data_IF_221476892645
#
_entry.id   IF_221476892645
#
_cell.length_a   1.000
_cell.length_b   1.000
_cell.length_c   1.000
_cell.angle_alpha   90.00
_cell.angle_beta   90.00
_cell.angle_gamma   90.00
#
_symmetry.space_group_name_H-M   'P 1'
#
loop_
_entity.id
_entity.type
_entity.pdbx_description
1 polymer ?
#
# COMPACT_ATOMS: atom_id res chain seq x y z
N UNK A 1 7.89 11.65 -17.03
CA UNK A 1 6.93 11.17 -15.06
C UNK A 1 6.34 10.20 -15.78
N UNK A 2 6.14 9.58 -14.46
CA UNK A 2 5.05 8.46 -14.43
C UNK A 2 4.28 9.03 -13.07
N UNK A 3 2.91 8.91 -13.68
CA UNK A 3 1.45 8.90 -12.89
C UNK A 3 1.42 7.73 -12.08
N UNK A 4 1.30 7.80 -10.91
CA UNK A 4 1.08 7.00 -10.04
C UNK A 4 -0.26 6.74 -9.49
N UNK A 5 -1.12 6.39 -9.04
CA UNK A 5 -2.25 6.36 -8.80
C UNK A 5 -2.38 5.05 -7.45
N UNK A 6 -2.99 5.45 -6.69
CA UNK A 6 -3.35 5.25 -5.73
C UNK A 6 -4.97 4.46 -5.23
N UNK A 7 -4.99 3.33 -4.59
CA UNK A 7 -6.30 3.16 -4.72
C UNK A 7 -6.06 1.70 -3.23
N UNK A 8 -7.14 1.92 -2.70
CA UNK A 8 -7.68 1.90 -1.44
C UNK A 8 -8.43 0.42 -1.35
N UNK A 9 -8.33 -0.59 -0.88
CA UNK A 9 -9.91 -0.88 -0.56
C UNK A 9 -9.85 -2.05 0.87
N UNK A 10 -10.80 -2.35 1.09
CA UNK A 10 -10.96 -3.36 2.49
C UNK A 10 -12.01 -4.66 2.19
N UNK A 11 -11.00 -5.24 2.69
CA UNK A 11 -11.50 -6.95 2.60
C UNK A 11 -12.21 -7.49 3.97
N UNK A 12 -13.20 -7.48 4.61
CA UNK A 12 -13.78 -7.58 5.69
C UNK A 12 -13.25 -7.42 6.65
N UNK A 13 -12.28 -5.82 6.94
CA UNK A 13 -12.36 -4.88 7.55
C UNK A 13 -13.09 -3.86 8.13
N UNK A 14 -13.66 -3.38 8.73
CA UNK A 14 -14.90 -2.63 9.00
C UNK A 14 -14.59 -1.16 9.44
N UNK A 15 -13.28 -1.04 7.93
CA UNK A 15 -12.46 0.68 8.24
C UNK A 15 -13.20 1.21 7.44
N UNK A 16 -12.93 2.69 7.39
CA UNK A 16 -12.99 3.52 6.19
C UNK A 16 -11.45 3.63 6.02
N UNK A 17 -10.79 3.02 4.67
CA UNK A 17 -9.64 3.29 4.52
C UNK A 17 -9.37 3.65 2.66
N UNK A 18 -9.02 5.20 2.76
CA UNK A 18 -8.63 6.04 1.57
C UNK A 18 -7.59 6.71 1.27
N UNK A 19 -6.78 6.95 0.11
CA UNK A 19 -6.19 7.78 0.04
C UNK A 19 -6.26 8.76 -0.25
N UNK A 20 -4.95 10.11 0.77
CA UNK A 20 -5.54 10.91 0.51
C UNK A 20 -5.30 12.05 -0.82
N UNK A 21 -4.89 11.20 -1.44
CA UNK A 21 -4.47 11.86 -3.27
C UNK A 21 -5.03 10.66 -4.04
N UNK A 22 -5.58 10.75 -5.04
CA UNK A 22 -5.93 9.66 -5.40
C UNK A 22 -5.06 9.16 -7.03
N UNK A 23 -3.86 10.46 -7.10
CA UNK A 23 -2.99 9.91 -7.76
C UNK A 23 -1.68 11.28 -7.84
N UNK A 24 -0.53 10.60 -8.03
CA UNK A 24 0.80 11.44 -8.03
C UNK A 24 1.43 11.47 -9.49
N UNK A 25 1.53 12.80 -9.86
CA UNK A 25 2.66 12.59 -11.31
C UNK A 25 4.24 12.74 -10.84
N UNK A 26 5.16 12.16 -10.64
CA UNK A 26 6.33 12.39 -10.52
C UNK A 26 7.52 11.85 -11.48
N UNK A 27 8.54 12.59 -11.28
CA UNK A 27 10.02 12.27 -12.06
C UNK A 27 10.47 10.95 -11.37
N UNK A 28 11.04 10.21 -12.62
CA UNK A 28 11.43 8.79 -12.32
C UNK A 28 12.61 9.16 -11.56
N UNK A 29 13.05 8.32 -10.46
CA UNK A 29 14.12 8.70 -9.32
C UNK A 29 13.81 9.86 -8.34
N UNK A 30 12.74 9.96 -8.68
CA UNK A 30 12.01 11.15 -7.44
C UNK A 30 11.68 10.10 -6.29
N UNK A 31 11.85 10.89 -5.16
CA UNK A 31 11.38 10.25 -3.81
C UNK A 31 9.93 10.83 -3.50
N UNK A 32 8.98 10.74 -3.43
CA UNK A 32 7.68 10.92 -3.04
C UNK A 32 7.18 10.37 -2.10
N UNK A 33 6.10 10.79 -1.04
CA UNK A 33 5.53 10.84 0.32
C UNK A 33 4.12 10.66 -0.23
N UNK A 34 3.33 9.53 -0.23
CA UNK A 34 2.24 10.07 0.23
C UNK A 34 1.03 9.10 1.28
N UNK A 35 0.04 9.97 1.62
CA UNK A 35 -0.68 9.47 2.74
C UNK A 35 -1.75 8.56 2.23
N UNK A 36 -2.35 7.78 3.74
CA UNK A 36 -3.68 7.30 3.39
C UNK A 36 -3.98 7.35 4.60
N UNK A 37 -5.23 7.49 4.99
CA UNK A 37 -5.88 7.55 6.05
C UNK A 37 -7.02 5.95 6.35
N UNK A 38 -6.75 5.73 7.58
CA UNK A 38 -7.28 4.90 8.03
C UNK A 38 -8.12 4.86 9.29
N UNK A 39 -9.76 4.70 9.00
CA UNK A 39 -10.43 4.90 10.20
C UNK A 39 -11.27 4.04 10.67
N UNK A 40 -11.51 3.26 11.76
CA UNK A 40 -12.43 2.67 12.63
C UNK A 40 -13.69 2.95 12.86
N UNK A 41 -14.24 2.52 11.97
CA UNK A 41 -16.26 3.09 12.45
C UNK A 41 -17.23 2.15 13.06
N UNK A 42 -16.62 0.90 13.51
CA UNK A 42 -17.02 -0.05 14.50
C UNK A 42 -17.22 0.51 15.73
N UNK A 43 -17.69 -0.14 16.43
CA UNK A 43 -18.43 0.07 18.08
C UNK A 43 -17.19 -0.57 18.81
N UNK A 44 -16.54 -1.45 18.34
CA UNK A 44 -15.15 -2.64 19.36
C UNK A 44 -13.71 -2.18 18.27
N UNK A 45 -12.44 -2.17 19.26
CA UNK A 45 -11.66 -2.50 18.68
C UNK A 45 -11.47 -3.73 17.60
N UNK A 46 -10.55 -3.37 15.94
CA UNK A 46 -10.42 -4.63 15.14
C UNK A 46 -9.17 -4.05 14.74
N UNK A 47 -8.76 -5.52 14.64
CA UNK A 47 -6.93 -5.38 13.81
C UNK A 47 -6.92 -5.75 12.57
N UNK A 48 -6.59 -5.05 12.12
CA UNK A 48 -6.46 -4.86 10.43
C UNK A 48 -4.54 -4.97 10.16
N UNK A 49 -4.66 -5.93 8.87
CA UNK A 49 -3.05 -5.95 8.03
C UNK A 49 -3.36 -5.39 7.24
N UNK A 50 -2.45 -4.59 6.13
CA UNK A 50 -2.46 -3.85 4.69
C UNK A 50 -2.20 -4.93 3.93
N UNK A 51 -2.04 -5.41 3.16
CA UNK A 51 -1.46 -5.72 1.66
C UNK A 51 -1.66 -5.01 0.53
N UNK A 52 -0.31 -5.29 -0.20
CA UNK A 52 -0.37 -3.94 -1.43
C UNK A 52 -0.09 -4.92 -2.64
N UNK A 53 -0.40 -4.26 -4.19
CA UNK A 53 0.09 -4.54 -4.82
C UNK A 53 0.13 -3.62 -5.57
N UNK A 54 0.82 -3.94 -7.17
CA UNK A 54 1.58 -3.06 -7.83
C UNK A 54 1.23 -3.25 -9.10
N UNK A 55 0.57 -2.57 -10.06
CA UNK A 55 0.06 -2.79 -11.84
C UNK A 55 0.68 -1.62 -12.76
N UNK A 56 1.18 -2.08 -13.54
CA UNK A 56 1.45 -3.40 -13.95
C UNK A 56 2.78 -4.14 -13.09
N UNK A 57 2.10 -5.64 -13.07
CA UNK A 57 3.47 -6.45 -12.70
C UNK A 57 5.12 -6.05 -12.24
N UNK A 58 4.86 -5.92 -13.81
CA UNK A 58 6.37 -5.52 -14.51
C UNK A 58 7.15 -4.45 -13.60
N UNK A 59 6.65 -3.48 -13.50
CA UNK A 59 6.57 -2.66 -13.03
C UNK A 59 6.65 -2.65 -11.50
N UNK A 60 6.74 -3.35 -10.72
CA UNK A 60 6.59 -4.10 -9.37
C UNK A 60 8.22 -4.33 -8.94
N UNK A 61 8.94 -4.83 -9.70
CA UNK A 61 10.52 -4.26 -8.73
C UNK A 61 11.29 -3.36 -9.46
N UNK A 62 10.66 -2.42 -10.27
CA UNK A 62 11.52 -0.83 -10.08
C UNK A 62 10.70 0.02 -9.29
N UNK A 63 9.55 -0.23 -8.68
CA UNK A 63 8.72 0.41 -7.65
C UNK A 63 9.29 0.19 -6.23
N UNK A 64 10.26 0.89 -5.87
CA UNK A 64 11.04 0.79 -4.35
C UNK A 64 9.98 1.46 -3.62
N UNK A 65 9.78 0.77 -2.86
CA UNK A 65 8.82 1.09 -1.09
C UNK A 65 9.88 1.36 -0.26
N UNK A 66 10.19 2.54 0.08
CA UNK A 66 11.54 3.12 1.06
C UNK A 66 10.70 2.63 2.55
N UNK A 67 9.08 2.91 2.90
CA UNK A 67 8.60 2.74 3.80
C UNK A 67 6.97 2.00 4.10
N UNK A 68 6.72 0.82 4.54
CA UNK A 68 5.73 0.17 4.33
C UNK A 68 4.97 -0.54 5.48
N UNK A 69 3.90 0.23 5.86
CA UNK A 69 2.78 -0.66 6.83
C UNK A 69 2.29 -1.36 6.97
N UNK A 70 2.68 -2.53 5.81
CA UNK A 70 2.33 -3.50 4.73
C UNK A 70 2.27 -4.76 5.98
N UNK A 71 3.35 -4.87 6.99
CA UNK A 71 3.52 -6.22 7.90
C UNK A 71 3.10 -6.00 9.48
N UNK A 72 2.81 -4.40 9.38
CA UNK A 72 2.58 -4.12 10.95
C UNK A 72 0.81 -4.42 11.19
N UNK A 73 0.92 -5.36 12.24
CA UNK A 73 -0.56 -5.48 12.64
C UNK A 73 -1.30 -4.00 13.21
N UNK A 74 -1.71 -3.61 13.03
CA UNK A 74 -2.60 -1.95 13.09
C UNK A 74 -4.07 -2.25 13.62
N UNK A 75 -3.71 -1.89 15.55
CA UNK A 75 -5.12 -1.78 16.05
C UNK A 75 -6.03 -0.58 16.17
N UNK A 76 -7.05 -0.48 15.52
CA UNK A 76 -7.54 0.89 15.61
C UNK A 76 -9.05 0.43 16.65
N UNK A 77 -9.04 1.40 17.48
CA UNK A 77 -9.93 1.51 18.89
C UNK A 77 -11.56 2.12 17.93
N UNK A 78 -12.89 1.91 18.34
CA UNK A 78 -13.72 2.77 17.92
C UNK A 78 -13.37 4.43 17.91
N UNK A 79 -14.31 4.65 16.34
CA UNK A 79 -13.75 5.80 15.99
C UNK A 79 -12.30 6.74 15.89
N UNK A 80 -11.53 5.59 16.05
CA UNK A 80 -9.93 5.84 16.06
C UNK A 80 -9.59 6.08 14.50
N UNK A 81 -8.71 7.09 13.96
CA UNK A 81 -8.10 7.42 12.96
C UNK A 81 -6.75 7.61 12.84
N UNK A 82 -6.05 6.98 11.66
CA UNK A 82 -4.50 6.46 11.71
C UNK A 82 -3.59 7.12 10.42
N UNK A 83 -3.31 7.95 10.50
CA UNK A 83 -2.37 8.40 8.96
C UNK A 83 -1.60 7.78 8.81
N UNK A 84 -1.55 7.17 7.75
CA UNK A 84 -0.37 6.14 7.29
C UNK A 84 0.39 7.01 5.89
N UNK A 85 1.93 7.39 6.62
CA UNK A 85 2.84 8.14 5.23
C UNK A 85 3.22 6.76 4.86
N UNK A 86 3.03 6.59 3.29
CA UNK A 86 3.99 5.97 2.15
C UNK A 86 4.78 6.35 1.62
N UNK A 87 5.97 6.16 1.51
CA UNK A 87 7.07 6.80 1.02
C UNK A 87 7.37 6.03 -0.08
N UNK A 88 8.11 6.18 -1.33
CA UNK A 88 8.54 5.33 -2.31
C UNK A 88 8.90 6.22 -3.50
N UNK A 89 9.50 5.38 -4.60
CA UNK A 89 10.18 5.89 -6.09
C UNK A 89 9.81 4.94 -6.99
N UNK A 90 10.25 5.64 -8.17
CA UNK A 90 10.17 4.47 -8.92
C UNK A 90 12.20 4.50 -9.63
N UNK A 91 12.51 3.18 -9.72
CA UNK A 91 14.03 2.81 -10.13
C UNK A 91 14.01 3.54 -11.56
N UNK A 92 15.10 4.74 -11.91
CA UNK A 92 15.59 4.56 -13.34
C UNK A 92 15.34 3.87 -14.24
N UNK A 93 15.99 2.67 -14.02
CA UNK A 93 16.12 1.17 -14.84
C UNK A 93 14.61 0.49 -15.46
N UNK A 94 13.58 1.53 -15.03
CA UNK A 94 12.80 1.24 -15.71
C UNK A 94 12.22 1.43 -16.99
N UNK A 95 13.22 2.59 -17.38
CA UNK A 95 13.51 3.38 -18.94
C UNK A 95 14.00 2.18 -19.58
N UNK A 96 15.00 1.29 -19.25
CA UNK A 96 15.92 0.08 -19.78
C UNK A 96 14.67 -0.95 -20.32
N UNK A 97 13.97 -1.24 -19.68
CA UNK A 97 12.92 -2.32 -19.54
C UNK A 97 11.75 -1.78 -21.22
N UNK A 98 12.37 -2.73 -22.56
CA UNK A 98 11.60 -2.53 -23.43
C UNK A 98 9.98 -2.39 -23.41
N UNK A 99 9.03 -3.13 -22.29
CA UNK A 99 7.57 -3.50 -21.75
C UNK A 99 6.99 -2.51 -21.20
N UNK A 100 8.19 -1.55 -20.46
CA UNK A 100 7.89 -0.36 -19.79
C UNK A 100 8.01 1.12 -20.63
N UNK A 101 8.94 1.13 -21.42
CA UNK A 101 9.23 2.20 -21.78
C UNK A 101 8.12 2.84 -21.57
N UNK A 102 6.81 3.01 -22.51
CA UNK A 102 5.69 3.50 -22.68
C UNK A 102 4.89 3.67 -21.43
N UNK A 103 5.24 3.16 -20.06
CA UNK A 103 4.78 3.41 -18.88
C UNK A 103 4.83 4.40 -18.78
N UNK A 104 2.98 4.98 -18.75
CA UNK A 104 2.91 6.24 -17.85
C UNK A 104 1.88 6.42 -16.79
N UNK A 105 1.83 5.17 -16.17
CA UNK A 105 0.80 5.17 -15.50
C UNK A 105 1.25 3.47 -14.45
N UNK A 106 1.22 3.94 -12.96
CA UNK A 106 1.67 2.74 -12.21
C UNK A 106 0.34 3.09 -11.20
N UNK A 107 -0.26 1.63 -10.51
CA UNK A 107 -1.26 1.67 -9.82
C UNK A 107 -0.93 1.35 -8.62
N UNK A 108 -0.84 1.70 -7.52
CA UNK A 108 -0.35 1.21 -6.17
C UNK A 108 -1.64 0.74 -5.68
N UNK A 109 -2.21 -0.38 -5.55
CA UNK A 109 -3.67 -1.27 -4.95
C UNK A 109 -3.36 -1.26 -2.98
N UNK A 110 -3.64 -0.87 -2.22
CA UNK A 110 -3.69 -1.23 -1.12
C UNK A 110 -4.70 -1.66 -0.62
N UNK A 111 -4.84 -3.30 -0.21
CA UNK A 111 -6.23 -3.56 0.78
C UNK A 111 -6.05 -4.19 2.20
N UNK A 112 -6.62 -3.67 3.22
CA UNK A 112 -6.97 -4.02 4.78
C UNK A 112 -7.70 -5.49 4.64
N UNK A 113 -7.07 -5.86 5.12
CA UNK A 113 -7.75 -7.52 5.85
C UNK A 113 -7.56 -8.07 7.14
N UNK A 114 -8.92 -8.35 7.65
CA UNK A 114 -8.63 -8.37 9.31
C UNK A 114 -7.75 -9.61 9.78
N UNK A 115 -7.32 -8.82 10.83
CA UNK A 115 -6.28 -10.29 11.47
C UNK A 115 -7.24 -10.63 12.79
N UNK A 116 -7.64 -11.83 12.38
CA UNK A 116 -7.89 -12.85 13.45
C UNK A 116 -6.77 -12.94 14.43
N UNK A 117 -6.74 -12.56 15.88
CA UNK A 117 -5.90 -12.74 17.20
C UNK A 117 -5.91 -14.24 17.44
N UNK A 118 -6.56 -15.14 16.51
CA UNK A 118 -6.90 -16.31 17.05
C UNK A 118 -6.10 -17.93 15.72
N UNK A 119 -5.70 -16.88 14.60
CA UNK A 119 -4.72 -17.96 13.81
C UNK A 119 -3.28 -17.49 13.57
N UNK A 120 -2.21 -18.37 14.54
CA UNK A 120 -0.90 -18.08 14.16
C UNK A 120 -0.51 -18.19 12.83
N UNK A 121 0.12 -16.61 12.12
CA UNK A 121 0.82 -16.86 10.92
C UNK A 121 1.96 -17.55 11.27
N UNK A 122 1.55 -19.04 10.42
CA UNK A 122 2.49 -20.19 10.11
C UNK A 122 4.27 -19.81 10.75
N UNK A 123 4.46 -20.27 11.85
CA UNK A 123 6.04 -20.50 11.52
C UNK A 123 6.32 -21.17 10.21
N UNK A 124 6.58 -20.84 9.54
CA UNK A 124 7.89 -21.46 7.84
C UNK A 124 9.41 -21.30 9.09
N UNK A 125 9.50 -22.02 9.04
CA UNK A 125 11.38 -22.59 9.42
C UNK A 125 11.39 -23.59 8.43
N UNK A 126 12.31 -23.12 7.78
CA UNK A 126 12.49 -24.35 6.01
C UNK A 126 13.25 -25.18 7.15
N UNK A 127 12.86 -26.69 6.96
CA UNK A 127 13.79 -28.05 7.57
C UNK A 127 14.63 -28.36 6.84
#
# INVERSE_FOLDING_TARGET
DITVRFDANTAGVPWEFQPVARSVTIKIGETVQAHFSATNKFDRPFTGRATFNVQPELAGPYFNKVECFCFTDTTLKPGESLDMPVVFYVDPDIVNVPELKDLKTITLSYTMFPVDKNKPVASSAPA
#
